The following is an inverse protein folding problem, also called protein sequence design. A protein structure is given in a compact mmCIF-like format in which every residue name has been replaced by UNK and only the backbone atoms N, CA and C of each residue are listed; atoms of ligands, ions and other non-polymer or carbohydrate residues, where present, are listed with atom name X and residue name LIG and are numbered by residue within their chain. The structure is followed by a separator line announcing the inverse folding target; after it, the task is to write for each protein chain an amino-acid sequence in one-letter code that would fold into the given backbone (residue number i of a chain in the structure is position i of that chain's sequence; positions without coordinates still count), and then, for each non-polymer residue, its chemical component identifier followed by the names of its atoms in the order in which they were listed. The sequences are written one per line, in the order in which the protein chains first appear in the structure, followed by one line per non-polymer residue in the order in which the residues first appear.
data_IF_318853125997
#
_entry.id   IF_318853125997
#
_cell.length_a   1.000
_cell.length_b   1.000
_cell.length_c   1.000
_cell.angle_alpha   90.00
_cell.angle_beta   90.00
_cell.angle_gamma   90.00
#
_symmetry.space_group_name_H-M   'P 1'
#
loop_
_entity.id
_entity.type
_entity.pdbx_description
1 polymer ?
#
# COMPACT_ATOMS: atom_id res chain seq x y z
N UNK A 1 40.80 25.82 -69.74
CA UNK A 1 40.82 24.98 -68.45
C UNK A 1 39.74 25.81 -67.73
N UNK A 2 38.84 25.67 -67.68
CA UNK A 2 38.29 25.67 -66.33
C UNK A 2 37.49 24.69 -65.54
N UNK A 3 38.45 24.76 -64.19
CA UNK A 3 38.01 23.94 -63.00
C UNK A 3 36.99 23.99 -62.73
N UNK A 4 35.76 23.23 -62.31
CA UNK A 4 34.57 22.79 -61.75
C UNK A 4 35.34 22.64 -60.58
N UNK A 5 34.67 23.42 -59.33
CA UNK A 5 34.48 23.36 -57.79
C UNK A 5 33.64 22.17 -57.79
N UNK A 6 33.19 21.37 -57.54
CA UNK A 6 31.88 20.55 -56.95
C UNK A 6 31.94 20.63 -54.98
N UNK A 7 30.56 21.03 -54.55
CA UNK A 7 30.12 20.70 -53.27
C UNK A 7 29.39 20.30 -53.48
N UNK A 8 30.31 19.34 -52.11
CA UNK A 8 29.54 17.93 -51.44
C UNK A 8 28.38 18.75 -50.45
N UNK A 9 27.37 18.46 -50.40
CA UNK A 9 26.32 19.29 -48.92
C UNK A 9 25.87 17.60 -48.25
N UNK A 10 26.91 17.62 -47.33
CA UNK A 10 25.62 16.95 -46.32
C UNK A 10 25.09 17.32 -45.64
N UNK A 11 24.00 16.07 -45.95
CA UNK A 11 22.45 16.12 -45.09
C UNK A 11 22.65 15.12 -44.15
N UNK A 12 22.72 16.10 -42.78
CA UNK A 12 22.69 15.82 -40.99
C UNK A 12 21.06 15.05 -40.93
N UNK A 13 20.84 14.17 -40.84
CA UNK A 13 19.34 13.55 -40.65
C UNK A 13 19.89 13.27 -38.92
N UNK A 14 19.10 14.58 -38.32
CA UNK A 14 18.30 14.84 -36.96
C UNK A 14 17.34 13.28 -36.45
N UNK A 15 17.88 12.47 -35.65
CA UNK A 15 17.54 11.41 -35.26
C UNK A 15 16.59 11.83 -33.90
N UNK A 16 15.83 12.23 -34.19
CA UNK A 16 14.99 13.15 -32.84
C UNK A 16 14.48 11.39 -32.66
N UNK A 17 14.88 11.05 -31.50
CA UNK A 17 14.38 10.12 -30.58
C UNK A 17 13.28 10.23 -29.80
N UNK A 18 11.61 10.13 -30.25
CA UNK A 18 10.72 9.76 -29.66
C UNK A 18 11.01 9.36 -27.90
N UNK A 19 11.40 9.25 -26.97
CA UNK A 19 10.89 8.63 -25.80
C UNK A 19 9.27 9.08 -26.08
N UNK A 20 8.66 7.54 -25.70
CA UNK A 20 7.45 7.73 -25.87
C UNK A 20 7.39 7.14 -24.28
N UNK A 21 6.47 8.49 -23.41
CA UNK A 21 6.14 8.42 -22.20
C UNK A 21 5.82 6.43 -22.13
N UNK A 22 6.55 6.09 -21.27
CA UNK A 22 6.31 4.69 -20.63
C UNK A 22 5.03 4.97 -19.59
N UNK A 23 4.10 3.93 -20.19
CA UNK A 23 2.87 4.28 -19.86
C UNK A 23 2.90 4.12 -18.56
N UNK A 24 1.99 4.71 -17.36
CA UNK A 24 2.46 4.03 -16.37
C UNK A 24 1.60 2.56 -15.66
N UNK A 25 2.86 2.16 -15.20
CA UNK A 25 2.28 0.44 -14.69
C UNK A 25 0.58 0.35 -14.38
N UNK A 26 0.23 -0.51 -14.91
CA UNK A 26 -1.16 -0.60 -14.47
C UNK A 26 -0.90 -1.33 -13.23
N UNK A 27 -2.17 -0.78 -12.15
CA UNK A 27 -2.52 -1.50 -10.98
C UNK A 27 -2.49 -2.77 -11.08
N UNK A 28 -1.67 -3.81 -10.25
CA UNK A 28 -1.83 -5.53 -11.33
C UNK A 28 -3.01 -5.99 -10.41
N UNK A 29 -3.98 -5.49 -9.53
CA UNK A 29 -4.51 -6.00 -8.68
C UNK A 29 -6.15 -5.56 -9.53
N UNK A 30 -6.73 -7.04 -9.34
CA UNK A 30 -8.29 -6.48 -10.42
C UNK A 30 -9.58 -7.35 -9.85
N UNK A 31 -10.15 -6.82 -10.21
CA UNK A 31 -12.03 -7.21 -9.86
C UNK A 31 -11.86 -9.38 -10.04
N UNK A 32 -12.41 -9.39 -8.87
CA UNK A 32 -12.66 -10.90 -8.68
C UNK A 32 -11.69 -11.47 -8.10
N UNK A 33 -10.24 -10.99 -7.69
CA UNK A 33 -9.15 -11.43 -7.28
C UNK A 33 -9.30 -11.98 -5.65
N UNK A 34 -8.74 -12.84 -5.59
CA UNK A 34 -7.73 -13.77 -4.17
C UNK A 34 -6.67 -13.71 -4.47
N UNK A 35 -6.16 -12.22 -3.44
CA UNK A 35 -4.78 -11.76 -2.94
C UNK A 35 -4.19 -12.75 -1.72
N UNK A 36 -2.93 -13.30 -1.84
CA UNK A 36 -2.37 -14.09 -1.02
C UNK A 36 -1.03 -13.08 -0.84
N UNK A 37 -0.72 -12.87 0.65
CA UNK A 37 0.22 -12.29 0.70
C UNK A 37 1.48 -13.45 1.88
N UNK A 38 2.63 -13.59 1.34
CA UNK A 38 3.38 -14.79 1.67
C UNK A 38 4.38 -14.21 1.94
N UNK A 39 5.20 -14.21 3.37
CA UNK A 39 6.03 -13.67 3.80
C UNK A 39 6.43 -14.72 5.29
N UNK A 40 7.61 -13.74 5.43
CA UNK A 40 8.12 -14.61 6.77
C UNK A 40 7.37 -13.70 7.91
N UNK A 41 7.85 -13.52 9.06
CA UNK A 41 7.77 -12.59 10.74
C UNK A 41 7.02 -11.27 10.42
N UNK A 42 7.17 -10.38 9.54
CA UNK A 42 7.08 -9.32 8.92
C UNK A 42 6.12 -8.89 8.57
N UNK A 43 5.34 -10.36 7.84
CA UNK A 43 4.32 -10.86 6.87
C UNK A 43 3.43 -10.81 8.01
N UNK A 44 3.67 -11.64 9.17
CA UNK A 44 2.90 -12.57 9.98
C UNK A 44 2.50 -11.21 11.23
N UNK A 45 3.00 -10.02 10.97
CA UNK A 45 2.63 -8.61 11.45
C UNK A 45 1.15 -8.63 11.33
N UNK A 46 0.92 -8.49 10.02
CA UNK A 46 -0.17 -8.05 9.60
C UNK A 46 -0.12 -6.40 9.31
N UNK A 47 1.18 -5.94 9.36
CA UNK A 47 1.06 -4.26 9.59
C UNK A 47 0.39 -4.11 8.40
N UNK A 48 2.23 -4.33 7.24
CA UNK A 48 1.67 -3.33 5.69
C UNK A 48 0.44 -4.24 5.19
N UNK A 49 0.89 -5.43 5.10
CA UNK A 49 -0.55 -6.24 4.61
C UNK A 49 -1.83 -5.58 4.57
N UNK A 50 -2.20 -5.27 6.03
CA UNK A 50 -3.27 -4.47 6.05
C UNK A 50 -3.65 -3.30 5.65
N UNK A 51 -2.17 -2.45 5.24
CA UNK A 51 -2.36 -1.45 4.78
C UNK A 51 -2.62 -1.37 3.07
N UNK A 52 -2.23 -2.59 2.67
CA UNK A 52 -2.84 -2.89 1.08
C UNK A 52 -3.58 -3.23 0.77
N UNK A 53 -3.99 -3.83 1.53
CA UNK A 53 -5.77 -4.33 1.83
C UNK A 53 -6.71 -3.41 1.79
N UNK A 54 -6.70 -2.23 2.71
CA UNK A 54 -7.35 -1.33 3.12
C UNK A 54 -7.36 -0.39 2.40
N UNK A 55 -5.84 0.12 1.36
CA UNK A 55 -6.04 0.91 0.51
C UNK A 55 -6.78 0.47 -0.47
N UNK A 56 -6.39 -1.03 -1.02
CA UNK A 56 -7.58 -1.84 -2.37
C UNK A 56 -8.30 -1.37 -1.99
N UNK A 57 -9.30 -1.83 -1.09
CA UNK A 57 -10.67 -2.11 -0.91
C UNK A 57 -11.60 -0.21 -0.90
N UNK A 58 -10.99 0.23 -0.20
CA UNK A 58 -11.08 1.65 -0.08
C UNK A 58 -11.17 2.57 -1.71
N UNK A 59 -9.88 2.30 -2.19
CA UNK A 59 -10.10 2.66 -3.81
C UNK A 59 -10.30 2.19 -4.59
N UNK A 60 -10.80 0.91 -4.26
CA UNK A 60 -12.41 0.09 -5.48
C UNK A 60 -12.99 -0.56 -4.91
N UNK A 61 -14.31 0.34 -4.37
CA UNK A 61 -15.02 -0.33 -3.26
C UNK A 61 -16.08 -1.07 -3.58
N UNK A 62 -16.04 -1.54 -5.45
CA UNK A 62 -16.99 -2.02 -6.32
C UNK A 62 -16.39 -3.61 -6.44
N UNK A 63 -14.96 -3.42 -6.38
CA UNK A 63 -14.58 -5.09 -6.54
C UNK A 63 -14.75 -5.95 -5.61
N UNK A 64 -14.92 -7.57 -5.69
CA UNK A 64 -15.12 -8.33 -5.33
C UNK A 64 -13.27 -8.91 -5.13
N UNK A 65 -13.40 -8.81 -3.71
CA UNK A 65 -11.68 -9.13 -3.74
C UNK A 65 -11.64 -9.64 -1.99
N UNK A 66 -10.53 -10.99 -2.01
CA UNK A 66 -10.67 -11.29 -0.91
C UNK A 66 -9.00 -11.63 -0.55
N UNK A 67 -8.32 -11.08 0.42
CA UNK A 67 -7.07 -10.76 1.40
C UNK A 67 -6.77 -11.90 2.11
N UNK A 68 -5.70 -12.98 2.15
CA UNK A 68 -5.09 -14.05 3.28
C UNK A 68 -3.78 -13.12 3.33
N UNK A 69 -3.31 -13.61 4.61
CA UNK A 69 -2.23 -12.94 5.10
C UNK A 69 -2.08 -14.79 5.62
N UNK A 70 -0.68 -15.24 5.14
CA UNK A 70 0.26 -16.59 5.83
C UNK A 70 1.57 -16.25 5.98
N UNK A 71 2.08 -15.14 6.63
CA UNK A 71 2.86 -14.70 6.90
C UNK A 71 3.40 -16.01 8.13
N UNK A 72 5.16 -16.21 8.33
CA UNK A 72 5.01 -17.21 8.90
C UNK A 72 6.46 -17.11 9.98
N UNK A 73 6.68 -16.67 11.30
CA UNK A 73 7.43 -16.68 11.72
C UNK A 73 9.12 -16.57 11.74
N UNK A 74 9.89 -16.43 11.36
CA UNK A 74 10.99 -17.00 11.34
C UNK A 74 11.26 -17.61 10.10
N UNK A 75 10.08 -17.80 9.07
CA UNK A 75 10.45 -18.62 7.34
C UNK A 75 11.07 -17.93 6.70
N UNK A 76 11.93 -18.63 5.23
CA UNK A 76 12.20 -18.19 4.63
C UNK A 76 11.84 -18.81 2.86
N UNK A 77 12.13 -18.18 2.19
CA UNK A 77 11.94 -18.82 0.89
C UNK A 77 11.64 -20.08 0.57
N UNK A 78 12.22 -20.82 1.14
CA UNK A 78 12.96 -22.68 1.15
C UNK A 78 11.19 -22.65 2.08
N UNK A 79 11.46 -22.47 3.50
CA UNK A 79 10.23 -22.64 4.21
C UNK A 79 8.86 -22.43 3.39
N UNK A 80 9.11 -21.29 3.02
CA UNK A 80 7.37 -20.98 2.34
C UNK A 80 7.12 -21.63 1.17
N UNK A 81 7.86 -22.31 0.27
CA UNK A 81 8.07 -23.40 -0.68
C UNK A 81 7.73 -24.79 -0.39
N UNK A 82 8.51 -24.86 0.81
CA UNK A 82 7.41 -26.17 1.52
C UNK A 82 6.51 -26.64 2.37
N UNK A 83 5.61 -25.59 2.67
CA UNK A 83 4.72 -25.13 3.26
C UNK A 83 3.60 -24.65 2.60
N UNK A 84 3.83 -24.39 0.76
CA UNK A 84 3.04 -23.87 -0.56
C UNK A 84 1.87 -24.85 -0.26
N UNK A 85 2.23 -26.00 -0.28
CA UNK A 85 0.88 -26.50 -0.80
C UNK A 85 -0.32 -27.50 0.19
N UNK A 86 -0.04 -27.00 1.56
CA UNK A 86 -0.44 -26.78 2.72
C UNK A 86 -1.58 -25.52 2.79
N UNK A 87 -0.23 -24.43 2.56
CA UNK A 87 -0.95 -22.87 3.22
C UNK A 87 -1.60 -22.22 2.36
N UNK A 88 -0.66 -22.39 1.10
CA UNK A 88 -1.04 -21.42 0.08
C UNK A 88 -2.43 -21.91 -1.15
N UNK A 89 -1.95 -23.22 -1.93
CA UNK A 89 -2.54 -23.92 -2.75
C UNK A 89 -4.03 -23.82 -2.61
N UNK A 90 -4.22 -24.54 -1.32
CA UNK A 90 -5.86 -24.30 -0.63
C UNK A 90 -6.39 -23.00 -1.06
N UNK A 91 -5.59 -21.92 -0.88
CA UNK A 91 -6.50 -20.87 -0.90
C UNK A 91 -7.19 -20.47 -2.39
N UNK A 92 -6.69 -20.95 -3.44
CA UNK A 92 -6.32 -20.86 -5.02
C UNK A 92 -6.35 -19.47 -5.19
N UNK A 93 -5.03 -18.95 -4.93
CA UNK A 93 -4.89 -17.66 -5.30
C UNK A 93 -5.10 -17.04 -6.48
N UNK A 94 -5.27 -16.17 -6.89
CA UNK A 94 -5.10 -15.47 -8.33
C UNK A 94 -4.19 -14.40 -8.52
N UNK A 95 -3.76 -14.01 -7.43
CA UNK A 95 -2.53 -13.27 -7.20
C UNK A 95 -1.44 -13.23 -5.65
N UNK A 96 -0.46 -13.35 -5.59
CA UNK A 96 0.47 -13.52 -4.28
C UNK A 96 1.22 -12.57 -4.62
N UNK A 97 1.61 -12.01 -3.22
CA UNK A 97 2.92 -11.10 -2.80
C UNK A 97 4.20 -12.23 -2.43
N UNK A 98 5.08 -12.12 -2.85
CA UNK A 98 6.52 -12.85 -2.17
C UNK A 98 7.05 -12.15 -1.43
N UNK A 99 7.17 -11.74 0.00
CA UNK A 99 8.48 -11.63 0.31
C UNK A 99 8.87 -12.13 1.54
N UNK A 100 10.13 -12.38 1.56
CA UNK A 100 11.42 -13.45 2.24
C UNK A 100 12.59 -12.60 1.96
N UNK A 101 13.51 -13.10 2.45
CA UNK A 101 14.77 -12.59 2.34
C UNK A 101 15.70 -11.92 3.59
N UNK A 102 14.91 -11.79 4.51
CA UNK A 102 15.19 -11.09 6.50
C UNK A 102 15.39 -12.20 6.87
N UNK A 103 15.26 -13.68 6.90
CA UNK A 103 15.75 -14.85 7.84
C UNK A 103 16.75 -15.66 6.83
N UNK A 104 16.64 -15.61 4.83
CA UNK A 104 17.10 -16.21 3.98
C UNK A 104 18.72 -15.81 4.41
N UNK A 105 19.30 -14.52 4.41
CA UNK A 105 20.56 -14.05 4.56
C UNK A 105 21.09 -14.23 5.96
N UNK A 106 20.99 -14.95 6.87
CA UNK A 106 21.44 -15.51 8.24
C UNK A 106 21.74 -14.14 8.67
N UNK A 107 21.77 -13.32 9.25
CA UNK A 107 21.88 -11.76 9.51
C UNK A 107 23.47 -11.91 9.82
N UNK A 108 24.09 -12.21 8.30
CA UNK A 108 25.76 -12.38 8.16
C UNK A 108 25.77 -11.26 6.66
N UNK A 109 27.30 -11.11 6.29
CA UNK A 109 27.88 -10.60 5.33
C UNK A 109 27.24 -11.51 4.54
N UNK A 110 27.37 -10.95 3.37
CA UNK A 110 26.97 -11.61 2.10
C UNK A 110 27.98 -12.87 1.78
N UNK A 111 27.17 -13.79 0.72
CA UNK A 111 27.41 -15.53 1.77
C UNK A 111 26.47 -15.97 -0.01
N UNK A 112 27.70 -16.86 -1.00
CA UNK A 112 27.35 -17.23 -2.58
C UNK A 112 26.33 -18.26 -2.15
N UNK A 113 26.46 -19.16 -1.24
CA UNK A 113 25.96 -20.39 -1.29
C UNK A 113 24.36 -20.26 -0.83
N UNK A 114 24.15 -19.22 0.44
CA UNK A 114 23.14 -18.79 1.08
C UNK A 114 22.47 -17.71 -0.48
N UNK A 115 22.64 -17.50 -0.95
CA UNK A 115 22.27 -16.38 -1.87
C UNK A 115 21.43 -17.26 -3.35
N UNK A 116 22.59 -17.94 -3.61
CA UNK A 116 22.40 -19.26 -4.74
C UNK A 116 21.00 -19.95 -4.40
N UNK A 117 20.56 -20.35 -2.92
CA UNK A 117 19.80 -20.93 -2.19
C UNK A 117 18.12 -20.31 -2.20
N UNK A 118 18.89 -18.97 -1.51
CA UNK A 118 17.45 -18.07 -1.45
C UNK A 118 16.73 -17.48 -3.25
N UNK A 119 18.03 -17.43 -4.27
CA UNK A 119 17.31 -17.17 -5.62
C UNK A 119 16.13 -18.80 -6.23
N UNK A 120 17.21 -19.58 -5.46
CA UNK A 120 16.80 -20.60 -6.48
C UNK A 120 15.00 -21.13 -5.57
N UNK A 121 14.91 -20.99 -4.44
CA UNK A 121 13.45 -21.26 -3.90
C UNK A 121 12.27 -20.26 -4.16
N UNK A 122 13.28 -18.75 -4.33
CA UNK A 122 12.35 -17.81 -5.47
C UNK A 122 11.80 -18.31 -6.52
N UNK A 123 12.65 -18.85 -7.53
CA UNK A 123 12.60 -19.20 -8.82
C UNK A 123 11.35 -20.51 -8.72
N UNK A 124 11.44 -21.22 -7.74
CA UNK A 124 10.42 -22.41 -7.58
C UNK A 124 9.16 -21.98 -7.14
N UNK A 125 9.33 -21.05 -6.18
CA UNK A 125 7.94 -20.56 -5.82
C UNK A 125 6.98 -19.86 -6.99
N UNK A 126 7.98 -19.25 -8.02
CA UNK A 126 7.40 -18.94 -8.93
C UNK A 126 6.56 -19.84 -9.81
N UNK A 127 7.45 -20.68 -10.30
CA UNK A 127 7.28 -21.58 -11.26
C UNK A 127 6.12 -22.43 -10.88
N UNK A 128 5.57 -22.57 -9.02
CA UNK A 128 4.66 -23.32 -8.65
C UNK A 128 3.34 -22.70 -8.31
N UNK A 129 3.77 -21.36 -8.38
CA UNK A 129 2.17 -20.35 -8.41
C UNK A 129 1.65 -20.35 -9.96
N UNK A 130 2.62 -19.88 -11.03
CA UNK A 130 2.67 -19.83 -12.15
C UNK A 130 1.84 -21.21 -13.10
N UNK A 131 2.06 -22.31 -12.59
CA UNK A 131 1.85 -23.64 -12.83
C UNK A 131 0.29 -24.08 -12.21
N UNK A 132 -0.09 -23.01 -11.13
CA UNK A 132 -1.48 -23.16 -10.50
C UNK A 132 -1.77 -21.89 -11.07
N UNK A 133 -1.78 -21.38 -12.07
CA UNK A 133 -2.58 -20.11 -12.53
C UNK A 133 -2.43 -18.77 -11.84
N UNK A 134 -1.33 -18.51 -10.93
CA UNK A 134 -1.74 -17.54 -10.02
C UNK A 134 -0.54 -16.29 -10.79
N UNK A 135 -1.00 -15.09 -10.74
CA UNK A 135 -0.13 -13.70 -10.89
C UNK A 135 0.91 -13.44 -9.55
N UNK A 136 2.03 -13.35 -10.01
CA UNK A 136 2.85 -13.16 -8.83
C UNK A 136 3.60 -11.84 -8.97
N UNK A 137 3.70 -10.91 -8.14
CA UNK A 137 4.67 -10.42 -7.60
C UNK A 137 6.08 -10.28 -6.60
N UNK A 138 6.87 -10.38 -6.71
CA UNK A 138 8.38 -10.41 -5.88
C UNK A 138 8.32 -9.45 -5.06
N UNK A 139 8.75 -9.60 -3.90
CA UNK A 139 8.87 -8.15 -2.84
C UNK A 139 10.13 -8.40 -1.93
N UNK A 140 11.23 -7.16 -2.35
CA UNK A 140 12.53 -7.30 -1.67
C UNK A 140 12.15 -7.02 -0.59
N UNK A 141 13.22 -7.89 0.59
CA UNK A 141 12.86 -7.49 2.03
C UNK A 141 13.54 -6.11 2.27
N UNK A 142 12.91 -5.76 3.27
CA UNK A 142 12.73 -4.33 4.23
C UNK A 142 14.49 -4.47 4.31
N UNK A 143 15.45 -3.07 4.51
CA UNK A 143 16.64 -2.91 5.00
C UNK A 143 16.39 -3.30 7.03
N UNK A 144 17.82 -3.12 7.75
CA UNK A 144 17.89 -3.33 9.18
C UNK A 144 18.06 -2.62 9.08
N UNK A 145 16.58 -1.36 10.11
CA UNK A 145 17.55 -0.51 10.62
C UNK A 145 18.10 -0.57 12.25
N UNK A 146 19.35 -0.84 12.33
CA UNK A 146 20.42 -0.51 13.33
C UNK A 146 20.65 0.69 13.89
N UNK A 147 20.80 1.17 15.16
CA UNK A 147 21.47 2.47 15.35
C UNK A 147 22.80 2.74 15.10
N UNK A 148 23.44 1.41 14.89
CA UNK A 148 25.07 1.47 14.45
C UNK A 148 25.14 0.03 13.82
N UNK A 149 26.25 -0.30 13.24
CA UNK A 149 26.71 0.68 11.71
C UNK A 149 25.74 1.38 11.27
N UNK A 150 25.94 2.68 10.90
CA UNK A 150 24.76 3.02 9.47
C UNK A 150 24.36 2.62 8.90
N UNK A 151 23.12 2.52 8.40
CA UNK A 151 22.28 1.48 7.39
C UNK A 151 23.10 1.07 6.27
N UNK A 152 23.51 1.73 5.65
CA UNK A 152 24.70 1.93 4.29
C UNK A 152 25.75 1.22 4.50
N UNK A 153 26.16 1.16 5.73
CA UNK A 153 27.17 0.48 6.23
C UNK A 153 27.42 -1.01 6.73
N UNK A 154 25.79 -1.18 7.04
CA UNK A 154 25.50 -2.16 7.35
C UNK A 154 25.72 -3.69 6.94
N UNK A 155 26.69 -4.81 6.88
CA UNK A 155 27.21 -5.71 6.03
C UNK A 155 25.87 -6.83 5.82
N UNK A 156 25.00 -6.70 7.00
CA UNK A 156 23.54 -7.52 6.26
C UNK A 156 22.99 -6.58 5.42
N UNK A 157 22.77 -5.18 5.45
CA UNK A 157 21.70 -4.58 4.18
C UNK A 157 22.95 -4.42 3.08
N UNK A 158 24.20 -4.72 2.81
CA UNK A 158 25.04 -4.86 1.58
C UNK A 158 24.47 -6.16 1.57
N UNK A 159 24.10 -7.22 2.04
CA UNK A 159 23.35 -8.83 1.89
C UNK A 159 22.28 -8.51 1.38
N UNK A 160 21.58 -8.17 1.95
CA UNK A 160 20.04 -7.95 1.30
C UNK A 160 19.99 -7.59 0.10
N UNK A 161 20.66 -5.94 0.02
CA UNK A 161 20.71 -5.63 -1.71
C UNK A 161 21.39 -6.37 -2.42
N UNK A 162 22.04 -7.16 -2.41
CA UNK A 162 22.19 -8.07 -3.39
C UNK A 162 21.20 -9.15 -3.79
N UNK A 163 20.51 -9.77 -2.68
CA UNK A 163 19.59 -10.56 -2.73
C UNK A 163 18.21 -9.85 -3.48
N UNK A 164 17.46 -8.45 -3.46
CA UNK A 164 17.17 -7.60 -4.10
C UNK A 164 17.61 -7.58 -5.51
N UNK A 165 18.81 -7.69 -6.04
CA UNK A 165 18.65 -7.15 -6.91
C UNK A 165 18.85 -8.47 -7.90
N UNK A 166 19.02 -9.88 -7.29
CA UNK A 166 19.22 -11.05 -7.58
C UNK A 166 17.49 -11.01 -7.81
N UNK A 167 16.59 -10.59 -7.02
CA UNK A 167 15.11 -11.10 -6.85
C UNK A 167 14.78 -10.41 -8.13
N UNK A 168 15.17 -8.79 -8.46
CA UNK A 168 14.66 -8.43 -10.11
C UNK A 168 15.26 -9.16 -11.37
N UNK A 169 16.11 -9.68 -11.18
CA UNK A 169 16.93 -10.69 -12.18
C UNK A 169 16.18 -11.71 -12.62
N UNK A 170 15.46 -12.12 -11.46
CA UNK A 170 14.39 -13.53 -11.18
C UNK A 170 12.97 -13.34 -11.70
N UNK A 171 12.76 -11.84 -11.25
CA UNK A 171 11.52 -11.02 -11.60
C UNK A 171 11.25 -11.05 -13.24
N UNK A 172 12.42 -10.61 -13.95
CA UNK A 172 12.84 -10.02 -15.26
C UNK A 172 12.18 -11.36 -16.10
N UNK A 173 13.62 -12.48 -15.64
CA UNK A 173 13.55 -13.97 -16.42
C UNK A 173 12.39 -14.61 -16.45
N UNK A 174 11.54 -14.67 -15.15
CA UNK A 174 10.69 -14.95 -15.14
C UNK A 174 9.55 -14.54 -15.38
N UNK A 175 9.33 -12.89 -16.10
CA UNK A 175 8.34 -12.35 -16.05
C UNK A 175 7.26 -12.64 -15.28
N UNK A 176 7.25 -11.93 -13.97
CA UNK A 176 6.33 -11.54 -12.96
C UNK A 176 6.72 -10.15 -12.63
N UNK A 177 6.23 -9.88 -11.74
CA UNK A 177 6.00 -8.22 -11.16
C UNK A 177 7.17 -8.22 -9.66
N UNK A 178 7.58 -7.11 -9.83
CA UNK A 178 8.88 -6.97 -9.08
C UNK A 178 8.75 -5.83 -8.11
N UNK A 179 8.53 -5.36 -7.12
CA UNK A 179 8.21 -4.75 -5.91
C UNK A 179 9.16 -4.05 -4.99
N UNK A 180 9.62 -3.48 -5.17
CA UNK A 180 11.27 -3.18 -4.59
C UNK A 180 10.55 -2.02 -3.75
N UNK A 181 11.40 -2.70 -1.95
CA UNK A 181 11.15 -2.09 -0.94
C UNK A 181 12.33 -1.56 0.13
N UNK A 182 12.65 -1.84 -0.94
CA UNK A 182 14.58 -2.19 0.24
C UNK A 182 14.94 -0.26 -0.20
N UNK A 183 15.54 -0.12 -1.54
CA UNK A 183 16.27 1.23 -1.29
C UNK A 183 15.15 2.17 -0.97
N UNK A 184 13.60 2.20 -1.65
CA UNK A 184 13.17 3.10 -0.82
C UNK A 184 13.13 3.54 0.82
N UNK A 185 12.74 2.40 1.46
CA UNK A 185 13.30 2.87 2.57
C UNK A 185 14.40 2.98 3.39
N UNK A 186 15.37 2.44 2.57
CA UNK A 186 16.62 2.79 3.03
C UNK A 186 17.01 4.39 2.40
N UNK A 187 16.20 4.69 1.43
CA UNK A 187 16.13 6.33 1.41
C UNK A 187 15.66 7.07 2.56
N UNK A 188 14.52 6.55 2.86
CA UNK A 188 14.06 7.52 4.06
C UNK A 188 14.74 7.29 5.45
N UNK A 189 15.14 6.25 5.67
CA UNK A 189 16.36 5.99 6.50
C UNK A 189 17.44 6.77 6.48
N UNK A 190 18.49 7.02 5.53
CA UNK A 190 19.51 7.82 5.12
C UNK A 190 18.66 9.46 5.38
N UNK A 191 17.55 9.55 4.78
CA UNK A 191 17.14 11.16 5.34
C UNK A 191 17.02 11.51 6.72
N UNK A 192 15.96 10.86 7.35
CA UNK A 192 15.95 10.85 8.73
C UNK A 192 17.33 10.71 9.36
N UNK A 193 18.31 10.30 9.28
CA UNK A 193 19.65 10.46 10.06
C UNK A 193 20.32 11.27 9.74
N UNK A 194 20.36 12.16 8.14
CA UNK A 194 20.96 13.19 7.45
C UNK A 194 20.68 14.26 8.71
N UNK A 195 19.27 14.47 9.37
CA UNK A 195 18.20 15.21 10.01
C UNK A 195 19.15 14.64 11.50
N UNK A 196 19.19 14.04 11.86
CA UNK A 196 18.98 13.21 13.42
C UNK A 196 19.92 12.07 13.28
N UNK A 197 21.51 11.88 13.94
CA UNK A 197 22.15 10.25 13.67
C UNK A 197 21.45 9.32 14.60
N UNK A 198 20.60 9.47 15.41
CA UNK A 198 19.73 8.83 16.58
C UNK A 198 18.36 8.43 15.75
N UNK A 199 17.89 9.36 14.58
CA UNK A 199 16.71 8.72 14.17
C UNK A 199 16.62 7.67 13.84
N UNK A 200 14.84 7.05 14.38
CA UNK A 200 14.90 5.62 14.14
C UNK A 200 13.06 5.83 13.64
N UNK A 201 13.27 5.74 12.62
CA UNK A 201 11.79 5.62 11.88
C UNK A 201 11.02 4.95 12.10
N UNK A 202 11.36 3.14 11.78
CA UNK A 202 10.78 2.29 11.66
C UNK A 202 9.63 1.95 13.08
N UNK A 203 10.04 2.37 14.42
CA UNK A 203 9.12 2.04 15.20
C UNK A 203 8.98 0.71 15.78
N UNK A 204 9.67 -0.04 15.46
CA UNK A 204 9.82 -1.46 16.18
C UNK A 204 10.97 -1.54 16.77
N UNK A 205 11.83 -3.18 16.13
CA UNK A 205 12.82 -3.55 16.55
C UNK A 205 13.81 -3.50 15.68
N UNK A 206 15.29 -3.85 15.70
CA UNK A 206 16.06 -3.64 14.04
C UNK A 206 15.45 -4.65 12.94
N UNK A 207 14.80 -5.19 12.54
CA UNK A 207 14.17 -6.52 11.82
C UNK A 207 12.66 -6.19 11.87
N UNK A 208 11.97 -6.15 12.74
CA UNK A 208 10.54 -6.00 12.53
C UNK A 208 9.39 -4.64 12.72
N UNK A 209 10.02 -3.48 11.80
CA UNK A 209 9.18 -2.32 11.79
C UNK A 209 7.79 -2.36 12.17
N UNK A 210 7.52 -1.08 13.37
CA UNK A 210 6.37 -1.21 13.68
C UNK A 210 5.24 -0.40 12.51
N UNK A 211 4.37 0.19 12.80
CA UNK A 211 3.21 0.89 11.51
C UNK A 211 3.30 1.88 11.23
N UNK A 212 4.62 2.99 11.58
CA UNK A 212 5.25 3.67 10.92
C UNK A 212 5.91 2.95 9.75
N UNK A 213 6.86 2.18 9.95
CA UNK A 213 8.13 1.92 9.12
C UNK A 213 7.44 0.79 8.06
N UNK A 214 6.18 -0.69 8.36
CA UNK A 214 5.62 -1.23 7.94
C UNK A 214 4.55 -0.53 6.75
N UNK A 215 3.96 0.98 7.40
CA UNK A 215 3.43 1.91 6.38
C UNK A 215 4.54 2.42 5.28
N UNK A 216 6.15 2.89 5.44
CA UNK A 216 6.84 3.01 4.45
C UNK A 216 6.96 1.93 3.45
N UNK A 217 6.83 0.38 3.80
CA UNK A 217 6.87 -0.55 3.36
C UNK A 217 5.45 -1.00 2.32
N UNK A 218 4.47 -0.60 2.75
CA UNK A 218 3.43 -0.68 1.99
C UNK A 218 3.21 0.65 0.96
N UNK A 219 3.62 1.38 1.25
CA UNK A 219 4.05 2.73 0.26
C UNK A 219 4.85 2.35 -0.79
N UNK A 220 6.09 1.79 -0.95
CA UNK A 220 6.79 1.56 -1.66
C UNK A 220 6.29 0.21 -2.63
N UNK A 221 6.26 -1.09 -1.99
CA UNK A 221 5.11 -1.86 -2.61
C UNK A 221 4.05 -1.16 -3.92
N UNK A 222 3.03 -0.59 -3.03
CA UNK A 222 2.15 0.19 -3.74
C UNK A 222 2.71 0.64 -4.93
N UNK A 223 3.39 1.78 -4.98
CA UNK A 223 4.30 2.45 -5.63
C UNK A 223 4.81 1.96 -6.92
N UNK A 224 5.35 1.11 -6.38
CA UNK A 224 5.80 0.45 -7.23
C UNK A 224 5.59 -0.46 -8.01
N UNK A 225 4.15 -0.78 -7.61
CA UNK A 225 2.79 -1.42 -8.35
C UNK A 225 2.27 -0.57 -9.22
N UNK A 226 2.66 0.48 -9.48
CA UNK A 226 1.56 1.35 -9.90
C UNK A 226 -0.36 1.64 -9.89
N UNK A 227 0.14 1.63 -8.17
CA UNK A 227 -0.81 2.09 -7.23
C UNK A 227 -1.63 3.17 -7.58
N UNK A 228 -2.81 3.65 -7.81
CA UNK A 228 -3.02 5.13 -8.57
C UNK A 228 -3.38 6.33 -7.12
N UNK A 229 -2.52 6.95 -7.25
CA UNK A 229 -2.22 8.00 -6.26
C UNK A 229 -4.11 8.96 -6.17
N UNK A 230 -4.83 9.20 -7.45
CA UNK A 230 -5.68 9.72 -7.14
C UNK A 230 -7.03 9.42 -6.85
N UNK A 231 -7.87 9.45 -6.15
CA UNK A 231 -8.98 9.29 -5.22
C UNK A 231 -10.09 10.20 -6.23
N UNK A 232 -10.22 11.26 -5.53
CA UNK A 232 -11.23 12.25 -6.29
C UNK A 232 -10.83 13.82 -6.35
N UNK A 233 -10.91 14.95 -7.88
CA UNK A 233 -11.18 15.89 -7.03
C UNK A 233 -12.62 16.79 -7.60
N UNK A 234 -12.69 18.09 -6.52
CA UNK A 234 -13.31 18.98 -6.97
C UNK A 234 -13.00 20.09 -7.02
N UNK A 235 -13.25 21.09 -7.85
CA UNK A 235 -13.11 22.90 -8.69
C UNK A 235 -14.41 23.34 -8.60
N UNK A 236 -14.08 24.70 -7.21
CA UNK A 236 -15.57 24.68 -7.45
C UNK A 236 -15.25 26.97 -7.72
N UNK A 237 -16.12 27.44 -8.18
CA UNK A 237 -15.87 28.75 -7.83
C UNK A 237 -16.65 29.04 -6.72
N UNK A 238 -15.80 29.90 -5.87
CA UNK A 238 -16.65 30.11 -4.67
C UNK A 238 -17.61 32.11 -4.78
N UNK A 239 -17.41 32.63 -5.72
CA UNK A 239 -18.29 33.57 -5.89
C UNK A 239 -19.99 33.45 -6.35
N UNK A 240 -19.95 32.30 -7.12
CA UNK A 240 -20.82 31.94 -7.79
C UNK A 240 -21.53 30.15 -7.89
N UNK A 241 -20.41 30.03 -6.92
CA UNK A 241 -21.18 28.50 -6.85
C UNK A 241 -20.95 27.72 -8.00
N UNK A 242 -20.46 28.19 -9.31
CA UNK A 242 -20.53 26.98 -10.16
C UNK A 242 -19.13 25.94 -10.05
N UNK A 243 -19.56 24.76 -10.52
CA UNK A 243 -18.61 23.66 -10.51
C UNK A 243 -17.77 23.51 -11.59
N UNK A 244 -16.62 23.73 -11.62
CA UNK A 244 -15.56 24.27 -12.56
C UNK A 244 -15.36 22.54 -13.33
N UNK A 245 -14.84 21.96 -12.29
CA UNK A 245 -14.56 20.47 -12.41
C UNK A 245 -14.99 19.39 -11.32
N UNK A 246 -14.89 18.15 -12.03
CA UNK A 246 -14.98 17.53 -10.99
C UNK A 246 -14.51 16.00 -11.21
N UNK A 247 -13.40 15.36 -10.90
CA UNK A 247 -13.15 13.93 -11.18
C UNK A 247 -13.15 13.08 -10.18
N UNK A 248 -13.83 11.56 -10.41
CA UNK A 248 -14.16 10.76 -9.46
C UNK A 248 -15.16 10.85 -8.22
N UNK A 249 -15.80 12.24 -8.53
CA UNK A 249 -16.97 12.33 -7.53
C UNK A 249 -18.10 13.05 -8.35
N UNK A 250 -19.47 13.43 -8.07
CA UNK A 250 -20.65 13.85 -8.35
C UNK A 250 -20.53 15.02 -6.91
N UNK A 251 -21.13 15.98 -7.89
CA UNK A 251 -20.99 17.36 -6.93
C UNK A 251 -22.64 17.73 -7.77
N UNK A 252 -23.31 18.03 -6.15
CA UNK A 252 -24.65 18.68 -6.33
C UNK A 252 -25.11 19.79 -5.49
N UNK A 253 -26.37 20.36 -5.66
CA UNK A 253 -26.56 21.41 -4.75
C UNK A 253 -25.77 22.50 -4.70
N UNK A 254 -24.59 22.79 -5.22
CA UNK A 254 -23.85 23.96 -5.29
C UNK A 254 -24.31 25.17 -4.88
N UNK A 255 -24.40 26.21 -4.04
CA UNK A 255 -25.49 27.42 -3.90
C UNK A 255 -24.01 27.92 -3.40
N UNK A 256 -24.21 29.53 -3.35
CA UNK A 256 -23.35 30.37 -2.36
C UNK A 256 -24.75 31.22 -2.09
N UNK A 257 -24.04 31.61 -0.37
CA UNK A 257 -25.20 33.16 0.06
C UNK A 257 -24.46 33.49 1.41
N UNK A 258 -24.06 34.82 1.31
CA UNK A 258 -23.15 35.55 1.97
C UNK A 258 -21.95 35.11 2.47
N UNK A 259 -21.23 34.62 1.51
CA UNK A 259 -19.45 34.24 1.77
C UNK A 259 -19.51 32.76 1.67
N UNK A 260 -20.97 32.03 2.38
CA UNK A 260 -20.77 30.33 2.14
C UNK A 260 -21.09 30.20 1.55
N UNK A 261 -20.22 28.70 0.83
CA UNK A 261 -20.22 28.12 -0.37
C UNK A 261 -20.92 27.07 0.54
N UNK A 262 -21.83 26.02 -0.39
CA UNK A 262 -22.26 24.67 0.23
C UNK A 262 -22.38 23.73 -0.84
N UNK A 263 -21.98 22.76 -0.98
CA UNK A 263 -22.24 21.54 -1.88
C UNK A 263 -22.97 20.25 -1.55
N UNK A 264 -23.53 19.58 -2.08
CA UNK A 264 -23.20 17.87 -1.53
C UNK A 264 -22.06 17.25 -2.60
N UNK A 265 -21.21 16.56 -2.17
CA UNK A 265 -20.10 15.69 -2.78
C UNK A 265 -20.34 14.35 -2.44
N UNK A 266 -21.03 13.32 -3.62
CA UNK A 266 -20.22 11.77 -3.50
C UNK A 266 -19.36 11.32 -3.76
N UNK A 267 -18.09 10.81 -3.36
CA UNK A 267 -17.04 10.01 -4.72
C UNK A 267 -17.32 9.08 -4.29
N UNK A 268 -16.48 8.32 -6.14
CA UNK A 268 -16.47 7.04 -5.91
C UNK A 268 -15.39 6.41 -5.83
N UNK A 269 -14.47 6.36 -5.09
CA UNK A 269 -13.75 5.84 -3.45
C UNK A 269 -13.48 6.48 -2.81
N UNK A 270 -12.85 6.13 -1.41
CA UNK A 270 -12.55 6.92 0.01
C UNK A 270 -11.19 6.88 -0.39
N UNK A 271 -10.52 7.89 0.32
CA UNK A 271 -9.46 8.23 0.62
C UNK A 271 -8.90 7.32 1.52
N UNK A 272 -7.47 7.01 1.35
CA UNK A 272 -6.53 6.17 1.94
C UNK A 272 -7.13 5.68 3.14
N UNK A 273 -7.20 4.86 3.47
CA UNK A 273 -7.22 4.63 5.38
C UNK A 273 -5.73 4.50 6.01
N UNK A 274 -5.82 5.05 7.01
CA UNK A 274 -4.39 4.93 8.08
C UNK A 274 -4.34 4.79 9.38
N UNK A 275 -3.46 3.70 9.59
CA UNK A 275 -3.35 3.46 10.94
C UNK A 275 -3.45 4.86 11.72
N UNK A 276 -4.12 5.33 12.85
CA UNK A 276 -3.37 6.15 13.41
C UNK A 276 -2.44 6.47 14.06
N UNK A 277 -1.54 5.00 14.84
CA UNK A 277 -0.19 4.61 15.48
C UNK A 277 1.23 5.46 14.05
N UNK A 278 0.52 4.90 12.66
CA UNK A 278 1.29 5.66 11.39
C UNK A 278 1.44 6.75 11.23
N UNK A 279 0.44 7.91 11.58
CA UNK A 279 0.08 8.91 11.29
C UNK A 279 1.54 9.97 10.89
N UNK A 280 2.51 9.72 11.76
CA UNK A 280 3.73 10.37 11.82
C UNK A 280 4.68 9.63 10.21
N UNK A 281 3.93 8.92 9.38
CA UNK A 281 4.86 8.48 8.16
C UNK A 281 4.59 9.51 7.50
N UNK A 282 3.61 10.42 7.21
CA UNK A 282 3.13 11.68 6.44
C UNK A 282 4.77 12.53 6.42
N UNK A 283 5.09 12.84 7.43
CA UNK A 283 6.20 13.37 7.29
C UNK A 283 7.22 13.06 7.07
N UNK A 284 7.90 11.66 6.86
CA UNK A 284 8.54 10.94 5.96
C UNK A 284 9.18 10.95 4.92
N UNK A 285 7.27 10.31 4.19
CA UNK A 285 7.33 10.36 2.99
C UNK A 285 6.26 10.78 2.61
N UNK A 286 6.18 11.04 0.94
CA UNK A 286 4.98 11.61 0.51
C UNK A 286 3.58 10.83 0.25
N UNK A 287 3.08 10.43 1.55
CA UNK A 287 2.45 9.17 1.14
C UNK A 287 0.73 9.82 0.54
N UNK A 288 0.52 11.02 0.97
CA UNK A 288 -0.44 11.39 0.54
C UNK A 288 -0.76 11.72 -0.95
N UNK A 289 0.51 12.17 -1.21
CA UNK A 289 0.58 12.76 -2.87
C UNK A 289 0.49 11.64 -3.71
N UNK A 290 1.65 10.49 -3.54
CA UNK A 290 1.61 9.21 -3.75
C UNK A 290 0.58 8.35 -3.94
N UNK A 291 -0.21 8.42 -3.02
CA UNK A 291 -1.69 7.06 -3.25
C UNK A 291 -2.75 7.91 -2.60
N UNK A 292 -3.02 9.15 -1.87
CA UNK A 292 -4.36 9.36 -1.60
C UNK A 292 -4.67 10.88 -1.92
N UNK A 293 -4.59 11.24 -3.46
CA UNK A 293 -5.12 12.67 -3.79
C UNK A 293 -6.60 12.92 -3.63
N UNK A 294 -7.36 13.42 -2.36
CA UNK A 294 -8.49 13.97 -2.59
C UNK A 294 -9.23 15.03 -1.86
N UNK A 295 -8.74 15.53 -3.02
CA UNK A 295 -8.51 17.17 -3.43
C UNK A 295 -9.61 17.93 -3.47
N UNK A 296 -9.84 19.21 -3.02
CA UNK A 296 -10.92 20.53 -2.96
C UNK A 296 -10.22 21.72 -3.35
N UNK A 297 -10.40 21.67 -4.29
CA UNK A 297 -10.10 23.65 -4.83
C UNK A 297 -11.63 24.61 -5.20
N UNK A 298 -11.22 25.70 -4.19
CA UNK A 298 -12.41 26.85 -4.46
C UNK A 298 -11.71 28.24 -4.73
N UNK A 299 -11.82 28.89 -5.71
CA UNK A 299 -11.35 29.96 -6.06
C UNK A 299 -12.79 30.66 -5.94
N UNK A 300 -12.26 31.97 -5.94
CA UNK A 300 -13.08 33.44 -5.94
C UNK A 300 -13.48 33.63 -4.46
N UNK A 301 -12.86 33.02 -3.49
CA UNK A 301 -13.51 33.09 -2.02
C UNK A 301 -12.60 34.69 -1.81
N UNK A 302 -13.97 35.43 -0.60
CA UNK A 302 -13.23 37.32 -0.58
C UNK A 302 -13.04 37.09 0.67
N UNK A 303 -13.19 36.06 1.64
CA UNK A 303 -12.85 36.13 3.26
C UNK A 303 -11.15 35.08 2.90
N UNK A 304 -10.39 36.03 3.76
CA UNK A 304 -9.08 35.58 4.51
C UNK A 304 -8.77 34.15 4.39
N UNK A 305 -9.61 33.55 5.41
CA UNK A 305 -9.74 32.16 6.27
C UNK A 305 -11.59 31.63 5.65
N UNK A 306 -11.47 30.46 5.77
CA UNK A 306 -12.67 29.35 5.52
C UNK A 306 -12.58 28.63 6.61
N UNK A 307 -13.53 28.50 7.74
CA UNK A 307 -13.85 26.83 8.26
C UNK A 307 -14.68 25.79 7.41
N UNK A 308 -13.69 25.07 6.88
CA UNK A 308 -14.71 23.88 6.30
C UNK A 308 -15.77 22.74 7.38
N UNK A 309 -16.67 22.55 6.75
CA UNK A 309 -17.42 21.67 7.52
C UNK A 309 -18.01 20.88 6.65
N UNK A 310 -18.50 19.31 7.39
CA UNK A 310 -18.36 18.03 6.70
C UNK A 310 -19.89 17.57 7.31
N UNK A 311 -20.91 17.79 7.04
CA UNK A 311 -21.92 17.39 7.70
C UNK A 311 -22.22 17.88 8.73
N UNK A 312 -22.24 19.28 8.77
CA UNK A 312 -22.11 20.22 10.02
C UNK A 312 -21.08 19.98 10.87
N UNK A 313 -20.08 19.10 10.76
CA UNK A 313 -19.02 18.60 11.94
C UNK A 313 -17.95 19.64 11.49
N UNK A 314 -17.00 20.55 11.94
CA UNK A 314 -15.75 20.78 12.04
C UNK A 314 -14.81 20.50 11.49
N UNK A 315 -14.15 20.63 9.91
CA UNK A 315 -13.03 19.51 9.32
C UNK A 315 -12.26 20.38 9.63
N UNK A 316 -12.00 21.23 8.93
CA UNK A 316 -10.47 21.99 9.04
C UNK A 316 -10.68 23.76 8.87
N UNK A 317 -9.92 24.33 9.17
CA UNK A 317 -9.67 25.80 8.37
C UNK A 317 -8.98 25.84 7.26
N UNK A 318 -8.80 26.66 6.65
CA UNK A 318 -7.95 26.84 5.20
C UNK A 318 -8.08 28.28 4.94
N UNK A 319 -6.75 29.05 4.55
CA UNK A 319 -6.44 30.35 3.77
C UNK A 319 -7.42 30.10 2.51
N UNK A 320 -7.66 31.14 1.70
CA UNK A 320 -8.58 31.27 0.58
C UNK A 320 -7.35 30.98 -0.54
N UNK A 321 -6.19 31.02 -0.21
CA UNK A 321 -4.91 31.09 -1.57
C UNK A 321 -4.87 29.41 -1.37
N UNK A 322 -4.72 29.40 0.04
CA UNK A 322 -4.60 27.05 -0.14
C UNK A 322 -5.65 26.60 -0.78
N UNK A 323 -7.05 27.07 -0.48
CA UNK A 323 -8.41 26.44 -1.39
C UNK A 323 -8.03 26.64 -2.81
N UNK A 324 -7.41 28.09 -2.99
CA UNK A 324 -7.37 28.38 -4.73
C UNK A 324 -6.49 27.74 -5.05
N UNK A 325 -5.43 27.26 -4.47
CA UNK A 325 -4.10 26.08 -4.83
C UNK A 325 -4.59 24.62 -5.40
N UNK A 326 -5.62 24.19 -3.87
CA UNK A 326 -6.07 22.82 -3.86
C UNK A 326 -5.53 22.03 -2.47
N UNK A 327 -6.29 21.62 -1.71
CA UNK A 327 -6.04 21.27 -0.32
C UNK A 327 -6.47 19.43 -0.52
N UNK A 328 -5.32 18.66 -0.12
CA UNK A 328 -5.83 17.16 -0.01
C UNK A 328 -6.49 17.00 1.66
N UNK A 329 -8.02 16.43 1.38
CA UNK A 329 -8.60 16.59 2.39
C UNK A 329 -8.33 14.97 3.35
N UNK A 330 -7.53 14.25 2.71
CA UNK A 330 -7.39 12.58 3.45
C UNK A 330 -7.47 12.43 4.46
N UNK A 331 -6.48 13.47 5.54
CA UNK A 331 -6.48 13.20 7.09
C UNK A 331 -6.96 14.55 7.58
N UNK A 332 -8.30 15.00 6.78
CA UNK A 332 -9.07 16.24 7.25
C UNK A 332 -10.38 15.53 8.54
N UNK A 333 -10.22 15.69 9.55
CA UNK A 333 -11.90 15.41 10.54
C UNK A 333 -13.08 15.41 10.34
N UNK A 334 -13.64 14.67 10.32
CA UNK A 334 -15.05 14.53 9.88
C UNK A 334 -15.63 13.05 9.90
N UNK A 335 -16.86 13.05 8.98
CA UNK A 335 -17.10 11.97 8.36
C UNK A 335 -16.74 10.60 8.11
N UNK A 336 -16.12 11.50 6.74
CA UNK A 336 -14.66 10.39 5.74
C UNK A 336 -13.79 10.03 6.38
N UNK A 337 -13.29 10.79 7.17
CA UNK A 337 -11.91 9.81 7.87
C UNK A 337 -12.77 9.27 9.14
N UNK A 338 -13.62 9.18 10.03
CA UNK A 338 -14.33 8.29 10.65
C UNK A 338 -14.51 6.87 9.96
N UNK A 339 -15.15 7.21 8.75
CA UNK A 339 -15.54 6.17 7.59
C UNK A 339 -14.30 5.04 7.14
N UNK A 340 -13.50 5.71 7.26
CA UNK A 340 -11.73 5.41 6.20
C UNK A 340 -11.36 4.44 7.59
N UNK A 341 -11.49 5.13 9.14
CA UNK A 341 -10.70 4.87 9.97
C UNK A 341 -11.71 3.37 10.74
N UNK A 342 -12.50 3.51 10.39
CA UNK A 342 -13.71 1.93 10.71
C UNK A 342 -13.03 1.48 9.65
N UNK A 343 -13.28 1.72 8.01
CA UNK A 343 -12.68 0.21 7.29
C UNK A 343 -11.28 -0.54 7.71
N UNK A 344 -10.47 0.58 8.31
CA UNK A 344 -9.18 0.42 8.88
C UNK A 344 -9.13 -1.07 9.63
N UNK A 345 -10.54 -0.25 10.35
CA UNK A 345 -10.21 -1.92 12.28
C UNK A 345 -10.68 -2.88 11.71
N UNK A 346 -11.90 -2.60 10.60
CA UNK A 346 -12.59 -3.95 10.33
C UNK A 346 -11.79 -4.68 9.48
N UNK A 347 -10.63 -3.99 8.23
CA UNK A 347 -9.73 -5.08 7.80
C UNK A 347 -8.88 -5.69 8.94
N UNK A 348 -8.05 -5.06 9.99
CA UNK A 348 -7.02 -5.52 10.66
C UNK A 348 -7.72 -7.14 11.59
N UNK A 349 -9.17 -6.22 12.25
CA UNK A 349 -9.65 -7.34 13.19
C UNK A 349 -10.25 -8.81 11.82
N UNK A 350 -10.33 -8.33 10.96
CA UNK A 350 -10.40 -9.88 9.55
C UNK A 350 -9.28 -10.73 9.92
N UNK A 351 -8.36 -9.53 9.40
CA UNK A 351 -6.44 -10.35 9.36
C UNK A 351 -6.34 -11.09 10.78
N UNK A 352 -6.40 -10.27 12.00
CA UNK A 352 -6.52 -10.96 13.30
C UNK A 352 -7.39 -12.38 13.09
N UNK A 353 -8.55 -12.62 13.00
CA UNK A 353 -9.82 -13.46 12.44
C UNK A 353 -9.11 -14.92 12.01
N UNK A 354 -8.37 -14.12 10.84
CA UNK A 354 -7.92 -14.78 9.80
C UNK A 354 -6.69 -16.12 10.41
N UNK A 355 -5.89 -15.16 10.99
CA UNK A 355 -4.64 -15.62 11.49
C UNK A 355 -4.68 -17.01 12.70
N UNK A 356 -5.71 -16.28 13.74
CA UNK A 356 -6.30 -17.31 14.76
C UNK A 356 -6.62 -18.09 13.83
N UNK A 357 -7.68 -18.61 13.01
CA UNK A 357 -8.36 -19.60 12.28
C UNK A 357 -7.50 -20.44 11.52
N UNK A 358 -5.93 -19.96 10.65
CA UNK A 358 -5.15 -20.50 9.78
C UNK A 358 -4.10 -21.39 11.27
N UNK A 359 -3.36 -19.87 11.77
CA UNK A 359 -2.03 -20.41 12.36
C UNK A 359 -2.37 -20.87 13.97
N UNK A 360 -3.14 -20.05 14.38
CA UNK A 360 -3.02 -20.71 16.13
C UNK A 360 -4.63 -22.42 15.97
N UNK A 361 -5.53 -22.19 14.98
CA UNK A 361 -6.72 -23.49 15.30
C UNK A 361 -5.99 -24.33 14.59
N UNK A 362 -6.17 -24.51 12.90
CA UNK A 362 -5.73 -25.02 11.67
C UNK A 362 -4.48 -25.81 12.01
N UNK A 363 -3.33 -24.93 12.10
CA UNK A 363 -2.18 -25.74 12.23
C UNK A 363 -1.80 -25.98 13.24
N UNK A 364 -2.63 -25.91 14.37
CA UNK A 364 -1.97 -26.11 16.11
C UNK A 364 -2.05 -27.66 16.05
N UNK A 365 -0.61 -27.85 16.40
CA UNK A 365 -0.34 -29.50 16.43
C UNK A 365 -0.35 -30.01 18.30
N UNK A 366 -1.04 -30.48 18.42
CA UNK A 366 -1.67 -30.96 20.59
C UNK A 366 -0.83 -31.68 20.28
N UNK A 367 -0.09 -32.10 21.49
CA UNK A 367 0.86 -33.29 21.77
C UNK A 367 0.02 -34.62 21.68
N UNK A 368 0.84 -35.70 21.52
CA UNK A 368 0.20 -36.64 21.43
C UNK A 368 -0.79 -36.99 21.95
N UNK A 369 -0.85 -36.73 23.58
CA UNK A 369 -2.00 -37.26 24.86
C UNK A 369 -2.91 -36.63 24.50
N UNK A 370 -3.00 -35.39 24.02
CA UNK A 370 -3.98 -34.90 23.35
C UNK A 370 -4.80 -34.63 22.11
N UNK A 371 -4.42 -35.44 21.19
CA UNK A 371 -5.00 -36.13 19.79
C UNK A 371 -5.85 -37.04 20.40
N UNK A 372 -7.34 -36.28 20.29
CA UNK A 372 -8.74 -36.80 20.89
C UNK A 372 -9.70 -36.56 20.05
N UNK A 373 -10.42 -37.78 19.77
CA UNK A 373 -11.94 -37.18 18.79
C UNK A 373 -12.31 -36.20 19.68
N UNK A 374 -12.17 -35.78 20.53
CA UNK A 374 -12.80 -34.66 21.25
C UNK A 374 -12.25 -33.73 21.17
N UNK A 375 -10.94 -33.22 21.04
CA UNK A 375 -10.36 -32.58 21.03
C UNK A 375 -10.53 -31.95 19.12
N UNK A 376 -10.46 -33.14 18.66
CA UNK A 376 -10.58 -32.68 16.81
C UNK A 376 -12.19 -32.52 16.74
N UNK A 377 -13.07 -32.46 17.25
CA UNK A 377 -14.26 -32.16 17.25
C UNK A 377 -14.20 -30.77 17.74
N UNK A 378 -13.61 -30.32 18.60
CA UNK A 378 -13.76 -28.75 19.54
C UNK A 378 -12.79 -28.02 18.37
N UNK A 379 -12.06 -28.26 17.94
CA UNK A 379 -11.38 -28.08 17.10
C UNK A 379 -12.17 -27.31 15.72
N UNK A 380 -12.36 -28.25 14.96
CA UNK A 380 -13.33 -28.44 13.93
C UNK A 380 -14.22 -27.18 14.19
N UNK A 381 -15.40 -27.31 15.28
CA UNK A 381 -16.47 -26.19 16.07
C UNK A 381 -15.50 -24.78 15.61
N UNK A 382 -14.33 -24.34 16.17
CA UNK A 382 -14.29 -23.21 16.61
C UNK A 382 -13.31 -22.65 14.98
N UNK A 383 -13.08 -23.89 14.25
CA UNK A 383 -12.44 -23.42 13.03
C UNK A 383 -14.13 -22.69 12.36
N UNK A 384 -15.36 -23.50 12.22
CA UNK A 384 -16.67 -23.14 12.01
C UNK A 384 -17.21 -21.51 12.39
N UNK A 385 -16.83 -21.43 13.81
CA UNK A 385 -16.74 -20.55 14.29
C UNK A 385 -16.10 -19.21 14.03
N UNK A 386 -15.06 -19.68 13.59
CA UNK A 386 -13.84 -18.52 13.00
C UNK A 386 -14.14 -17.96 11.96
N UNK A 387 -14.67 -18.99 10.79
CA UNK A 387 -14.80 -19.22 9.54
C UNK A 387 -16.31 -18.22 9.70
N UNK A 388 -17.45 -17.95 10.37
CA UNK A 388 -18.34 -17.28 10.40
C UNK A 388 -18.10 -15.82 10.69
N UNK A 389 -16.97 -15.66 11.80
CA UNK A 389 -16.18 -14.33 12.07
C UNK A 389 -16.11 -13.66 10.86
N UNK A 390 -14.97 -14.41 10.07
CA UNK A 390 -14.66 -13.50 9.22
C UNK A 390 -15.49 -13.08 8.20
N UNK A 391 -16.44 -13.99 7.53
CA UNK A 391 -17.36 -13.78 6.76
C UNK A 391 -18.53 -12.32 7.34
N UNK A 392 -18.97 -12.78 8.20
CA UNK A 392 -19.74 -11.41 9.43
C UNK A 392 -18.53 -9.83 9.05
N UNK A 393 -17.35 -10.20 9.36
CA UNK A 393 -15.99 -9.54 8.80
C UNK A 393 -16.47 -9.01 7.80
N UNK A 394 -15.62 -9.43 6.56
CA UNK A 394 -16.31 -9.25 5.22
C UNK A 394 -17.23 -8.69 4.62
N UNK A 395 -18.33 -9.09 5.19
CA UNK A 395 -19.96 -8.10 4.95
C UNK A 395 -19.84 -6.51 6.04
N UNK A 396 -19.31 -6.52 6.96
CA UNK A 396 -19.01 -5.20 7.54
C UNK A 396 -18.15 -4.40 6.48
N UNK A 397 -17.06 -5.07 6.72
CA UNK A 397 -16.16 -4.19 5.28
C UNK A 397 -16.48 -4.15 3.70
N UNK A 398 -17.13 -4.48 3.52
CA UNK A 398 -18.14 -4.59 1.92
C UNK A 398 -18.62 -2.98 2.37
N UNK A 399 -19.71 -2.98 3.07
CA UNK A 399 -20.29 -2.02 4.28
C UNK A 399 -20.08 -0.52 4.14
N UNK A 400 -18.74 -0.61 4.87
CA UNK A 400 -17.66 0.36 5.45
C UNK A 400 -17.02 0.83 4.11
N UNK A 401 -16.83 0.24 2.99
CA UNK A 401 -16.23 0.86 2.07
C UNK A 401 -16.59 1.45 0.85
N UNK A 402 -18.32 1.74 0.80
CA UNK A 402 -19.08 2.14 0.35
C UNK A 402 -18.89 3.68 0.63
N UNK A 403 -18.57 4.61 -0.75
CA UNK A 403 -18.57 5.87 0.04
C UNK A 403 -20.01 6.12 0.02
N UNK A 404 -20.75 7.48 0.52
CA UNK A 404 -21.63 8.00 1.11
C UNK A 404 -21.24 9.80 0.76
N UNK A 405 -23.01 10.16 0.22
CA UNK A 405 -23.01 11.70 -0.04
C UNK A 405 -22.69 12.34 1.20
N UNK A 406 -21.81 13.47 0.90
CA UNK A 406 -21.58 14.19 2.67
C UNK A 406 -21.90 15.78 2.14
N UNK A 407 -22.28 16.41 2.88
CA UNK A 407 -22.68 18.29 2.55
C UNK A 407 -21.21 18.97 3.18
N UNK A 408 -20.66 19.48 2.28
CA UNK A 408 -19.77 20.30 2.69
C UNK A 408 -20.12 21.87 2.68
N UNK A 409 -19.69 22.35 3.75
CA UNK A 409 -19.99 23.74 4.15
C UNK A 409 -18.82 24.43 4.41
N UNK A 410 -18.67 25.62 3.63
CA UNK A 410 -17.03 26.31 3.78
C UNK A 410 -17.65 27.69 3.98
N UNK A 411 -17.84 28.59 5.06
CA UNK A 411 -17.75 29.54 5.73
C UNK A 411 -16.69 30.69 6.40
N UNK A 412 -16.77 31.71 6.06
CA UNK A 412 -15.68 32.42 6.71
C UNK A 412 -15.11 32.59 8.21
N UNK A 413 -14.49 32.20 8.29
CA UNK A 413 -13.63 32.05 9.65
C UNK A 413 -13.27 33.37 10.49
N UNK A 414 -13.74 33.26 11.59
CA UNK A 414 -13.15 34.55 12.69
C UNK A 414 -12.10 34.80 12.86
N UNK A 415 -11.32 36.26 12.34
CA UNK A 415 -10.08 36.60 11.83
C UNK A 415 -9.00 35.36 13.02
#
# INVERSE_FOLDING_TARGET
MKTMKTTLALLAVALTAFTRPTAAAEFPIHDGERVVLLGDSITEQRLYTTVIEAYTLARFPQWKLTFRNIGWGGDTAQGGLGRAPRDLLPLKPTFVTIDFGMNDHGYRAYDEGIFKNYIDKQTQLVALLKANGARVALVTPQPIEEKRPDPDKDVRNDSLRKMSDGLREVATKEGVLFADQFDPYMAVMLKARQADPAAAIGGGDAVHPGPVGQTIMAWAILKCLGAPAAVSSAELNGSTGKVVAATGCQISDAKVAADVVTFTRKDAALPMPLDPSAEAVTKLIPLLADLSRYELKVTGLTAPKYQLLIDDKPAAVFTAQELAQGCNLTLTAGPITEQTRQLWTLVAEKNNAFFRRWREVQLYGPPDWAKTPAFEAAREKELARLDEQIAQLETKINAARQPQPHTFVLKPAAP
#
